data_IF_414101074848
#
_entry.id   IF_414101074848
#
_cell.length_a   1.000
_cell.length_b   1.000
_cell.length_c   1.000
_cell.angle_alpha   90.00
_cell.angle_beta   90.00
_cell.angle_gamma   90.00
#
_symmetry.space_group_name_H-M   'P 1'
#
loop_
_entity.id
_entity.type
_entity.pdbx_description
1 polymer ?
#
# COMPACT_ATOMS: atom_id res chain seq x y z
N UNK A 1 7.48 -4.99 -1.40
CA UNK A 1 8.28 -4.91 -2.02
C UNK A 1 6.31 -4.95 -3.34
N UNK A 2 6.11 -3.64 -4.15
CA UNK A 2 4.82 -3.81 -4.80
C UNK A 2 5.10 -3.74 -6.32
N UNK A 3 3.77 -4.32 -7.41
CA UNK A 3 4.06 -4.08 -8.54
C UNK A 3 4.86 -4.68 -9.30
N UNK A 4 5.68 -6.24 -8.86
CA UNK A 4 6.40 -6.98 -8.98
C UNK A 4 6.52 -7.42 -10.87
N UNK A 5 5.19 -7.66 -11.40
CA UNK A 5 4.84 -7.67 -12.42
C UNK A 5 5.41 -9.48 -12.98
N UNK A 6 5.79 -9.91 -12.31
CA UNK A 6 6.23 -11.22 -12.65
C UNK A 6 5.09 -12.44 -12.06
N UNK A 7 4.83 -13.17 -12.95
CA UNK A 7 4.47 -14.52 -12.34
C UNK A 7 5.30 -15.24 -11.36
N UNK A 8 4.62 -15.77 -10.76
CA UNK A 8 5.21 -16.69 -9.40
C UNK A 8 6.62 -17.85 -9.87
N UNK A 9 6.14 -18.53 -11.00
CA UNK A 9 7.04 -19.55 -11.53
C UNK A 9 8.45 -18.47 -11.99
N UNK A 10 8.29 -17.39 -12.85
CA UNK A 10 9.33 -16.72 -13.20
C UNK A 10 9.79 -15.39 -11.86
N UNK A 11 9.32 -15.48 -10.62
CA UNK A 11 9.70 -14.90 -9.55
C UNK A 11 11.28 -15.02 -9.34
N UNK A 12 12.61 -14.37 -9.60
CA UNK A 12 13.88 -14.50 -9.34
C UNK A 12 14.16 -14.91 -7.97
N UNK A 13 13.94 -16.11 -6.85
CA UNK A 13 14.26 -16.11 -5.97
C UNK A 13 15.67 -16.97 -5.41
N UNK A 14 16.09 -17.13 -6.37
CA UNK A 14 17.64 -17.74 -6.52
C UNK A 14 18.30 -16.28 -6.29
N UNK A 15 17.90 -15.37 -6.43
CA UNK A 15 18.91 -14.02 -6.60
C UNK A 15 18.62 -12.70 -5.87
N UNK A 16 17.47 -13.51 -5.00
CA UNK A 16 16.61 -12.38 -3.82
C UNK A 16 18.12 -13.45 -2.36
N UNK A 17 17.96 -14.96 -2.64
CA UNK A 17 18.78 -15.94 -1.58
C UNK A 17 19.93 -15.49 -1.56
N UNK A 18 20.75 -15.37 -2.77
CA UNK A 18 21.98 -15.43 -3.40
C UNK A 18 22.50 -13.70 -2.35
N UNK A 19 21.45 -12.48 -2.21
CA UNK A 19 21.66 -11.55 -1.44
C UNK A 19 21.48 -11.58 0.10
N UNK A 20 21.40 -12.86 0.48
CA UNK A 20 21.02 -13.27 1.91
C UNK A 20 19.39 -12.69 2.51
N UNK A 21 18.71 -12.82 2.01
CA UNK A 21 17.40 -12.80 2.15
C UNK A 21 16.35 -13.90 2.12
N UNK A 22 15.56 -14.36 2.39
CA UNK A 22 14.82 -14.92 2.49
C UNK A 22 13.64 -14.47 1.48
N UNK A 23 12.41 -14.80 0.97
CA UNK A 23 11.73 -14.05 0.07
C UNK A 23 10.09 -15.00 0.39
N UNK A 24 9.44 -14.52 0.41
CA UNK A 24 7.68 -14.95 -0.23
C UNK A 24 7.02 -13.75 -1.10
N UNK A 25 6.46 -14.09 -1.99
CA UNK A 25 6.11 -13.34 -3.01
C UNK A 25 4.60 -13.89 -3.40
N UNK A 26 3.28 -13.03 -4.22
CA UNK A 26 2.65 -13.37 -5.13
C UNK A 26 2.36 -12.49 -6.19
N UNK A 27 2.50 -13.21 -7.32
CA UNK A 27 2.35 -12.70 -8.72
C UNK A 27 1.42 -12.93 -9.70
N UNK A 28 1.12 -12.06 -10.78
CA UNK A 28 0.61 -12.95 -11.84
C UNK A 28 1.24 -12.87 -12.82
N UNK A 29 1.02 -13.19 -14.22
CA UNK A 29 1.59 -12.18 -15.40
C UNK A 29 0.89 -10.67 -15.85
N UNK A 30 2.36 -9.95 -16.44
CA UNK A 30 1.84 -8.44 -17.04
C UNK A 30 1.43 -7.75 -15.70
N UNK A 31 1.20 -7.63 -14.34
CA UNK A 31 0.33 -6.62 -13.43
C UNK A 31 0.41 -7.51 -11.98
N UNK A 32 0.61 -6.66 -11.02
CA UNK A 32 0.40 -6.06 -9.74
C UNK A 32 1.42 -6.80 -9.24
N UNK A 33 1.26 -7.87 -8.30
CA UNK A 33 2.32 -8.61 -7.57
C UNK A 33 2.91 -8.35 -6.26
N UNK A 34 2.90 -8.72 -5.29
CA UNK A 34 4.03 -8.22 -4.14
C UNK A 34 4.85 -9.05 -3.44
N UNK A 35 5.46 -8.83 -2.90
CA UNK A 35 7.05 -9.78 -2.34
C UNK A 35 7.49 -8.85 -1.30
N UNK A 36 7.76 -9.95 -0.37
CA UNK A 36 8.36 -9.53 1.32
C UNK A 36 9.58 -9.84 1.39
N UNK A 37 10.98 -9.43 1.43
CA UNK A 37 11.82 -9.68 1.65
C UNK A 37 12.40 -9.96 3.40
N UNK A 38 12.87 -10.75 3.52
CA UNK A 38 13.33 -10.77 5.17
C UNK A 38 14.44 -11.58 5.74
N UNK A 39 14.51 -11.24 6.62
CA UNK A 39 16.22 -12.09 7.05
C UNK A 39 15.93 -13.30 8.39
N UNK A 40 15.35 -12.02 9.22
CA UNK A 40 14.40 -13.52 10.51
C UNK A 40 13.29 -14.78 9.36
N UNK A 41 13.40 -15.52 9.72
CA UNK A 41 12.31 -17.18 9.30
C UNK A 41 10.94 -16.46 9.46
N UNK A 42 10.36 -16.38 8.65
CA UNK A 42 8.70 -16.18 9.03
C UNK A 42 8.34 -17.55 9.64
N UNK A 43 7.15 -17.35 11.00
CA UNK A 43 6.59 -18.37 11.26
C UNK A 43 4.81 -18.42 10.68
N UNK A 44 4.64 -17.30 10.06
CA UNK A 44 3.69 -17.37 8.85
C UNK A 44 3.75 -16.67 7.84
N UNK A 45 3.13 -16.80 6.65
CA UNK A 45 2.95 -16.25 5.52
C UNK A 45 1.68 -16.54 4.91
N UNK A 46 0.96 -15.18 4.79
CA UNK A 46 -0.36 -15.29 4.31
C UNK A 46 -0.67 -14.41 2.94
N UNK A 47 -1.28 -15.05 1.95
CA UNK A 47 -1.34 -14.59 0.25
C UNK A 47 -2.59 -14.42 0.31
N UNK A 48 -3.06 -12.93 -0.19
CA UNK A 48 -4.39 -12.94 -0.23
C UNK A 48 -5.58 -12.44 0.82
N UNK A 49 -6.20 -11.96 0.51
CA UNK A 49 -7.58 -12.27 1.61
C UNK A 49 -8.29 -13.39 1.98
N UNK A 50 -8.66 -13.60 2.83
CA UNK A 50 -9.92 -14.89 2.93
C UNK A 50 -10.71 -14.57 1.90
N UNK A 51 -11.25 -13.70 1.13
CA UNK A 51 -12.09 -13.58 0.05
C UNK A 51 -11.78 -13.61 -0.78
N UNK A 52 -10.44 -13.77 -1.25
CA UNK A 52 -10.07 -14.06 -2.79
C UNK A 52 -10.08 -15.23 -3.05
N UNK A 53 -10.60 -15.25 -4.56
CA UNK A 53 -10.25 -16.71 -5.36
C UNK A 53 -9.29 -16.15 -6.34
N UNK A 54 -9.00 -17.44 -7.38
CA UNK A 54 -8.32 -17.63 -8.64
C UNK A 54 -7.61 -16.61 -9.07
N UNK A 55 -9.14 -15.85 -9.59
CA UNK A 55 -9.03 -14.64 -10.65
C UNK A 55 -9.01 -13.23 -9.87
N UNK A 56 -8.87 -13.56 -7.88
CA UNK A 56 -7.96 -12.19 -7.45
C UNK A 56 -7.10 -11.37 -8.07
N UNK A 57 -6.84 -10.31 -7.90
CA UNK A 57 -5.81 -9.75 -8.02
C UNK A 57 -4.22 -9.74 -7.31
N UNK A 58 -3.03 -9.88 -7.42
CA UNK A 58 -2.33 -10.61 -6.09
C UNK A 58 -1.77 -9.13 -5.65
N UNK A 59 -2.21 -8.65 -4.61
CA UNK A 59 -1.71 -7.56 -4.10
C UNK A 59 -1.95 -7.31 -2.89
N UNK A 60 -1.53 -8.63 -2.42
CA UNK A 60 -1.61 -8.69 -0.59
C UNK A 60 -0.83 -10.08 -0.44
N UNK A 61 0.17 -9.48 0.82
CA UNK A 61 0.97 -10.83 1.27
C UNK A 61 0.93 -10.24 2.99
N UNK A 62 1.30 -11.28 4.13
CA UNK A 62 1.83 -10.46 5.19
C UNK A 62 2.55 -11.69 5.64
N UNK A 63 3.37 -11.70 6.51
CA UNK A 63 4.26 -11.95 6.83
C UNK A 63 4.24 -11.90 8.71
N UNK A 64 4.64 -12.95 9.14
CA UNK A 64 4.82 -12.79 10.91
C UNK A 64 6.28 -13.61 11.24
N UNK A 65 6.92 -12.64 12.10
CA UNK A 65 7.76 -13.09 12.51
C UNK A 65 8.27 -12.63 13.96
N UNK A 66 9.01 -13.71 14.78
CA UNK A 66 9.48 -13.37 16.36
C UNK A 66 10.05 -12.41 16.06
N UNK A 67 10.03 -11.43 17.36
CA UNK A 67 10.60 -9.98 17.34
C UNK A 67 10.71 -10.06 18.87
N UNK A 68 11.19 -11.03 19.53
CA UNK A 68 11.73 -11.86 21.11
C UNK A 68 10.75 -11.46 22.02
N UNK A 69 11.33 -11.91 23.16
CA UNK A 69 10.24 -11.59 24.49
C UNK A 69 8.86 -11.95 24.24
N UNK A 70 8.71 -13.73 23.25
CA UNK A 70 7.62 -14.05 22.93
C UNK A 70 6.69 -13.18 22.33
N UNK A 71 6.96 -12.21 21.99
CA UNK A 71 6.20 -11.34 20.97
C UNK A 71 6.38 -11.68 19.88
N UNK A 72 5.02 -11.31 18.83
CA UNK A 72 4.94 -11.39 17.18
C UNK A 72 5.16 -10.30 16.66
N UNK A 73 5.72 -9.83 15.40
CA UNK A 73 5.84 -8.70 14.83
C UNK A 73 4.77 -9.40 13.16
N UNK A 74 3.73 -9.05 12.70
CA UNK A 74 3.26 -8.61 11.98
C UNK A 74 3.31 -7.79 10.61
N UNK A 75 3.66 -8.42 9.83
CA UNK A 75 4.10 -6.97 8.66
C UNK A 75 3.01 -7.18 7.24
N UNK A 76 2.21 -6.59 6.92
CA UNK A 76 1.34 -6.50 6.34
C UNK A 76 1.68 -5.64 5.14
N UNK A 77 2.04 -6.30 3.85
CA UNK A 77 2.52 -5.51 2.73
C UNK A 77 1.51 -5.96 1.07
N UNK A 78 0.61 -4.33 1.37
CA UNK A 78 -0.26 -3.77 0.54
C UNK A 78 -0.08 -3.20 -0.87
N UNK A 79 -0.40 -3.81 -2.42
CA UNK A 79 -0.46 -3.28 -3.13
C UNK A 79 -2.10 -2.75 -3.56
N UNK A 80 -2.13 -1.61 -3.19
CA UNK A 80 -3.65 -1.17 -2.81
C UNK A 80 -3.55 -0.74 -4.35
N UNK A 81 -5.26 -0.99 -4.69
CA UNK A 81 -5.82 -1.07 -6.45
C UNK A 81 -6.10 0.90 -6.54
N UNK A 82 -5.68 1.33 -7.50
CA UNK A 82 -5.26 3.04 -7.91
C UNK A 82 -6.52 3.48 -7.87
N UNK A 83 -7.92 2.72 -8.30
CA UNK A 83 -9.37 3.21 -8.63
C UNK A 83 -9.84 3.88 -9.47
N UNK A 84 -8.90 4.33 -10.46
CA UNK A 84 -8.84 5.58 -12.14
C UNK A 84 -9.78 6.88 -11.92
N UNK A 85 -11.33 6.48 -11.55
CA UNK A 85 -11.93 7.48 -10.97
C UNK A 85 -12.96 7.26 -10.65
N UNK A 86 -13.54 7.88 -9.75
CA UNK A 86 -14.66 7.48 -8.61
C UNK A 86 -15.93 7.02 -9.41
N UNK A 87 -16.20 7.63 -11.01
CA UNK A 87 -17.31 7.10 -11.43
C UNK A 87 -17.10 5.65 -12.62
N UNK A 88 -15.26 4.96 -12.14
CA UNK A 88 -15.18 4.18 -12.85
C UNK A 88 -15.74 2.63 -12.37
N UNK A 89 -16.33 2.09 -12.94
CA UNK A 89 -17.60 1.06 -12.56
C UNK A 89 -17.01 0.05 -12.03
N UNK A 90 -15.59 -0.53 -12.00
CA UNK A 90 -15.37 -1.70 -11.46
C UNK A 90 -13.62 -1.31 -10.97
N UNK A 91 -12.96 -0.64 -11.17
CA UNK A 91 -11.72 0.01 -10.72
C UNK A 91 -12.08 0.71 -9.18
N UNK A 92 -12.60 1.96 -9.11
CA UNK A 92 -13.14 2.31 -8.00
C UNK A 92 -14.00 1.53 -7.09
N UNK A 93 -14.80 0.86 -7.20
CA UNK A 93 -15.53 -0.25 -5.95
C UNK A 93 -14.78 -1.14 -5.92
N UNK A 94 -13.84 -1.37 -6.35
CA UNK A 94 -12.70 -2.82 -6.47
C UNK A 94 -11.46 -1.72 -5.23
N UNK A 95 -11.44 -0.90 -5.73
CA UNK A 95 -10.50 0.32 -4.39
C UNK A 95 -11.48 0.23 -2.88
N UNK A 96 -12.45 0.46 -3.01
CA UNK A 96 -13.37 0.19 -1.53
C UNK A 96 -13.39 -0.87 -1.50
N UNK A 97 -13.58 -1.77 -1.97
CA UNK A 97 -13.10 -3.19 -1.44
C UNK A 97 -12.74 -3.66 -0.87
N UNK A 98 -10.84 -3.28 -1.72
CA UNK A 98 -9.75 -3.73 -1.26
C UNK A 98 -9.34 -3.23 0.17
N UNK A 99 -10.00 -1.93 0.73
CA UNK A 99 -10.02 -1.13 2.13
C UNK A 99 -10.57 -1.63 3.19
N UNK A 100 -12.17 -2.39 2.87
CA UNK A 100 -12.57 -3.15 3.61
C UNK A 100 -12.32 -4.25 3.99
N UNK A 101 -11.47 -5.15 3.29
CA UNK A 101 -11.18 -6.50 3.12
C UNK A 101 -9.81 -6.10 3.88
N UNK A 102 -9.16 -5.24 4.67
CA UNK A 102 -8.10 -5.30 5.32
C UNK A 102 -8.93 -5.17 6.19
N UNK A 103 -9.59 -3.83 6.36
CA UNK A 103 -10.16 -3.56 8.33
C UNK A 103 -10.55 -5.04 8.46
N UNK A 104 -11.74 -5.43 7.47
CA UNK A 104 -12.45 -7.01 7.90
C UNK A 104 -11.09 -8.20 8.59
N UNK A 105 -9.90 -7.92 7.54
CA UNK A 105 -8.69 -8.91 7.93
C UNK A 105 -7.95 -8.66 9.48
N UNK A 106 -7.89 -7.53 9.86
CA UNK A 106 -7.33 -6.63 11.10
C UNK A 106 -8.24 -7.19 11.62
N UNK A 107 -9.65 -7.00 12.30
CA UNK A 107 -10.63 -7.44 12.69
C UNK A 107 -10.73 -9.11 13.16
N UNK A 108 -10.66 -9.43 12.46
CA UNK A 108 -10.97 -10.79 12.28
C UNK A 108 -9.15 -11.89 12.92
N UNK A 109 -7.75 -11.10 12.65
CA UNK A 109 -6.75 -11.83 13.25
C UNK A 109 -6.12 -10.82 14.35
N UNK A 110 -6.21 -9.40 14.24
CA UNK A 110 -5.38 -8.65 14.65
C UNK A 110 -5.94 -7.68 16.14
N UNK A 111 -5.47 -7.14 16.96
CA UNK A 111 -5.38 -6.12 17.81
C UNK A 111 -4.82 -4.96 17.76
N UNK A 112 -5.57 -3.61 17.99
CA UNK A 112 -4.52 -2.33 18.00
C UNK A 112 -3.39 -2.35 19.15
N UNK A 113 -3.28 -3.52 20.05
CA UNK A 113 -2.02 -3.74 21.11
C UNK A 113 -0.98 -4.45 20.22
N UNK A 114 -1.32 -5.16 18.99
CA UNK A 114 -0.46 -6.18 18.52
C UNK A 114 0.94 -5.14 18.03
N UNK A 115 2.02 -6.06 17.46
CA UNK A 115 2.93 -5.32 17.06
C UNK A 115 2.54 -5.46 15.62
N UNK A 116 2.53 -4.63 14.79
CA UNK A 116 1.77 -4.80 13.70
C UNK A 116 2.65 -3.48 12.67
N UNK A 117 2.78 -4.15 11.68
CA UNK A 117 3.00 -2.80 10.29
C UNK A 117 1.49 -3.16 9.33
N UNK A 118 1.35 -2.17 8.49
CA UNK A 118 0.28 -1.82 7.26
C UNK A 118 1.40 -1.27 6.50
N UNK A 119 2.05 -1.73 5.84
CA UNK A 119 2.86 -1.19 4.49
C UNK A 119 2.34 -1.41 2.82
N UNK A 120 2.87 0.01 2.46
CA UNK A 120 3.35 -0.56 0.93
C UNK A 120 2.05 0.91 0.28
N UNK A 121 1.88 0.44 -1.58
CA UNK A 121 0.98 1.49 -2.14
C UNK A 121 -0.16 2.00 -2.30
N UNK A 122 -0.11 2.14 -1.08
CA UNK A 122 -1.71 2.78 -0.60
C UNK A 122 -2.79 3.52 -1.73
N UNK A 123 -1.95 4.20 -2.81
CA UNK A 123 -2.94 4.89 -3.61
C UNK A 123 -3.52 5.77 -3.27
N UNK A 124 -3.58 6.37 -2.16
CA UNK A 124 -4.32 7.65 -1.58
C UNK A 124 -3.33 8.47 -0.49
N UNK A 125 -3.05 9.69 -1.01
CA UNK A 125 -2.65 10.60 0.04
C UNK A 125 -3.30 11.39 0.98
N UNK A 126 -3.27 10.77 2.45
CA UNK A 126 -3.87 10.80 3.49
C UNK A 126 -4.63 12.28 4.02
N UNK A 127 -3.64 13.60 3.69
CA UNK A 127 -3.67 14.88 4.16
C UNK A 127 -3.24 15.62 2.98
N UNK A 128 -3.68 17.46 2.99
CA UNK A 128 -3.10 18.05 2.18
C UNK A 128 -1.71 18.35 1.87
N UNK A 129 -0.75 18.40 2.64
CA UNK A 129 0.45 17.93 2.37
C UNK A 129 1.17 17.07 2.37
N UNK A 130 0.41 16.01 1.73
CA UNK A 130 0.65 15.36 0.78
C UNK A 130 0.57 15.12 -0.67
N UNK A 131 -0.05 16.45 -0.92
CA UNK A 131 -0.37 16.82 -2.44
C UNK A 131 0.84 18.11 -3.20
N UNK A 132 1.37 17.33 -3.62
CA UNK A 132 2.54 18.29 -4.28
C UNK A 132 2.11 18.45 -5.79
N UNK A 133 1.07 18.14 -6.27
CA UNK A 133 0.97 18.58 -7.98
C UNK A 133 0.38 20.15 -8.13
N UNK A 134 0.51 20.66 -7.04
CA UNK A 134 -0.28 22.18 -6.84
C UNK A 134 -1.84 22.54 -7.19
N UNK A 135 -1.99 23.55 -6.48
CA UNK A 135 -3.90 23.78 -6.03
C UNK A 135 -4.39 23.55 -6.81
N UNK A 136 -3.94 24.12 -8.60
CA UNK A 136 -5.03 23.97 -9.55
C UNK A 136 -4.97 22.89 -10.26
N UNK A 137 -4.30 22.02 -10.12
CA UNK A 137 -4.08 20.36 -10.61
C UNK A 137 -5.53 19.77 -9.53
N UNK A 138 -4.68 20.08 -8.05
CA UNK A 138 -5.82 19.23 -6.76
C UNK A 138 -7.25 19.28 -7.08
N UNK A 139 -7.66 20.88 -7.42
CA UNK A 139 -8.90 21.29 -7.43
C UNK A 139 -9.49 20.48 -8.91
N UNK A 140 -8.69 20.40 -9.99
CA UNK A 140 -8.98 20.22 -11.13
C UNK A 140 -9.40 18.29 -10.52
N UNK A 141 -8.71 17.60 -10.02
CA UNK A 141 -8.81 16.09 -9.98
C UNK A 141 -9.87 15.90 -8.95
N UNK A 142 -10.55 16.64 -7.90
CA UNK A 142 -11.48 16.51 -7.21
C UNK A 142 -12.70 16.84 -8.13
N UNK A 143 -12.38 18.19 -8.55
CA UNK A 143 -13.89 18.03 -9.44
C UNK A 143 -14.13 16.76 -10.38
N UNK A 144 -12.84 16.39 -11.18
CA UNK A 144 -13.32 15.38 -12.09
C UNK A 144 -13.46 13.96 -11.73
N UNK A 145 -13.00 13.81 -10.03
CA UNK A 145 -13.43 13.07 -9.35
C UNK A 145 -12.21 11.81 -9.36
N UNK A 146 -10.79 12.33 -9.86
CA UNK A 146 -9.99 11.70 -10.11
C UNK A 146 -9.23 10.98 -8.83
N UNK A 147 -8.94 10.30 -8.68
CA UNK A 147 -8.42 9.43 -7.36
C UNK A 147 -7.09 9.72 -6.97
N UNK A 148 -7.17 9.42 -5.70
CA UNK A 148 -5.95 9.61 -4.76
C UNK A 148 -5.74 10.71 -3.28
N UNK A 149 -6.65 11.13 -3.51
CA UNK A 149 -7.66 11.83 -2.47
C UNK A 149 -9.02 12.54 -2.25
N UNK A 150 -9.68 11.66 -3.10
CA UNK A 150 -11.04 12.33 -3.03
C UNK A 150 -11.13 11.90 -1.04
N UNK A 151 -12.70 12.43 -0.86
CA UNK A 151 -13.20 12.37 0.36
C UNK A 151 -13.44 11.03 0.96
N UNK A 152 -13.75 10.52 0.00
CA UNK A 152 -14.19 8.92 0.33
C UNK A 152 -12.97 8.17 0.77
N UNK A 153 -11.91 8.72 -0.22
CA UNK A 153 -10.66 7.91 -0.35
C UNK A 153 -9.93 7.81 1.52
N UNK A 154 -10.14 9.40 1.82
CA UNK A 154 -9.19 10.03 2.80
C UNK A 154 -9.81 9.08 4.15
N UNK A 155 -11.54 8.70 4.16
CA UNK A 155 -12.28 8.06 5.34
C UNK A 155 -11.59 6.79 5.24
N UNK A 156 -11.27 6.30 4.24
CA UNK A 156 -10.75 4.38 4.39
C UNK A 156 -9.53 4.91 5.31
N UNK A 157 -8.69 5.46 4.94
CA UNK A 157 -7.24 6.07 5.44
C UNK A 157 -7.58 6.30 7.19
N UNK A 158 -8.70 6.96 7.49
CA UNK A 158 -9.15 7.31 8.52
C UNK A 158 -9.46 6.74 9.51
N UNK A 159 -10.40 5.56 8.67
CA UNK A 159 -11.04 4.40 9.09
C UNK A 159 -10.10 3.18 10.01
N UNK A 160 -8.47 3.11 9.45
CA UNK A 160 -8.10 2.72 9.72
C UNK A 160 -6.60 3.24 11.29
N UNK A 161 -6.96 4.37 10.94
CA UNK A 161 -6.37 5.52 11.90
C UNK A 161 -6.94 5.11 13.08
N UNK A 162 -8.48 5.20 12.94
CA UNK A 162 -9.65 4.72 13.95
C UNK A 162 -9.37 3.85 14.51
N UNK A 163 -9.19 2.37 13.76
CA UNK A 163 -8.95 0.96 14.26
C UNK A 163 -7.88 0.96 15.45
N UNK A 164 -6.40 1.77 14.86
CA UNK A 164 -5.42 1.68 15.89
C UNK A 164 -4.22 2.49 15.04
N UNK A 165 -3.68 1.98 14.10
CA UNK A 165 -2.98 1.92 12.88
C UNK A 165 -1.99 3.78 13.15
N UNK A 166 -1.39 4.29 13.17
CA UNK A 166 -0.41 5.41 13.02
C UNK A 166 0.51 5.63 11.96
N UNK A 167 0.24 6.77 11.24
CA UNK A 167 0.88 7.05 9.66
C UNK A 167 2.62 7.01 10.55
N UNK A 168 3.21 6.85 10.85
CA UNK A 168 4.61 6.74 11.19
C UNK A 168 5.61 8.03 10.77
N UNK A 169 5.27 8.25 9.41
CA UNK A 169 5.94 9.21 8.68
C UNK A 169 4.83 10.40 8.91
N UNK A 170 4.07 11.07 9.28
CA UNK A 170 3.17 12.09 9.84
C UNK A 170 3.42 12.18 11.23
N UNK A 171 3.15 11.43 11.86
CA UNK A 171 3.78 11.66 13.21
C UNK A 171 5.26 12.27 13.73
N UNK A 172 6.02 11.82 12.82
CA UNK A 172 7.79 12.58 12.89
C UNK A 172 7.19 13.91 11.84
N UNK A 173 6.85 14.05 11.25
CA UNK A 173 7.06 15.20 10.26
C UNK A 173 5.71 16.04 10.11
N UNK A 174 4.76 16.50 11.00
CA UNK A 174 3.40 16.35 11.16
C UNK A 174 3.13 17.97 10.07
N UNK A 175 4.37 18.74 10.02
CA UNK A 175 4.46 19.91 8.44
C UNK A 175 4.94 19.75 7.76
N UNK A 176 5.41 19.01 7.21
CA UNK A 176 6.31 18.46 6.14
C UNK A 176 6.04 18.21 4.82
N UNK A 177 5.70 19.74 3.62
CA UNK A 177 4.61 19.46 2.73
C UNK A 177 5.80 19.21 1.26
N UNK A 178 6.74 19.10 1.65
CA UNK A 178 7.78 18.46 0.00
C UNK A 178 8.33 17.86 -0.23
N UNK A 179 8.00 16.26 0.60
CA UNK A 179 8.35 15.27 0.42
C UNK A 179 7.41 14.30 -0.12
N UNK A 180 7.39 13.77 -1.23
CA UNK A 180 6.18 13.04 -1.84
C UNK A 180 7.28 11.55 -2.30
N UNK A 181 6.55 10.67 -2.37
CA UNK A 181 7.16 8.79 -2.49
C UNK A 181 6.36 8.75 -4.71
N UNK A 182 5.59 9.49 -4.62
CA UNK A 182 5.37 8.82 -6.25
C UNK A 182 5.07 10.42 -7.28
N UNK A 183 5.70 10.59 -7.97
CA UNK A 183 5.93 11.56 -9.15
C UNK A 183 5.56 10.94 -10.55
N UNK A 184 4.94 11.86 -11.23
CA UNK A 184 4.02 11.31 -12.92
C UNK A 184 5.34 11.25 -13.84
N UNK A 185 5.93 10.46 -14.27
CA UNK A 185 7.24 10.47 -15.15
C UNK A 185 6.73 11.47 -16.81
N UNK A 186 5.36 11.47 -16.57
CA UNK A 186 5.18 12.25 -18.19
C UNK A 186 4.95 13.64 -18.09
N UNK A 187 4.65 14.05 -17.06
CA UNK A 187 5.12 15.78 -16.46
C UNK A 187 6.52 15.58 -15.85
N UNK A 188 6.97 14.81 -15.62
CA UNK A 188 8.71 15.03 -14.64
C UNK A 188 8.12 15.68 -14.07
N UNK A 189 7.92 15.05 -13.43
CA UNK A 189 7.30 15.48 -12.06
C UNK A 189 8.62 15.79 -10.60
N UNK A 190 9.59 14.21 -10.96
CA UNK A 190 10.78 14.69 -9.87
C UNK A 190 11.85 15.68 -10.45
N UNK A 191 12.11 16.36 -11.50
CA UNK A 191 12.85 17.08 -12.33
C UNK A 191 12.40 18.33 -11.62
N UNK A 192 10.99 18.72 -11.82
CA UNK A 192 10.72 19.94 -11.26
C UNK A 192 11.54 20.70 -10.33
N UNK A 193 10.87 22.15 -10.24
CA UNK A 193 11.25 22.86 -8.77
C UNK A 193 10.55 23.83 -8.45
N UNK A 194 9.84 23.58 -7.62
CA UNK A 194 9.97 22.28 -6.53
C UNK A 194 9.09 21.24 -7.07
N UNK A 195 9.94 19.99 -6.55
CA UNK A 195 9.12 18.83 -6.94
C UNK A 195 7.07 18.77 -7.25
N UNK A 196 6.93 17.98 -8.01
CA UNK A 196 5.56 17.32 -7.89
C UNK A 196 5.36 16.49 -7.75
N UNK A 197 5.15 16.06 -6.88
CA UNK A 197 4.36 14.34 -6.54
C UNK A 197 3.26 14.56 -5.65
N UNK A 198 2.97 12.86 -5.14
CA UNK A 198 2.29 12.49 -3.73
C UNK A 198 2.69 11.79 -3.01
N UNK A 199 2.46 11.81 -1.89
CA UNK A 199 2.89 10.77 -0.53
C UNK A 199 1.55 9.63 -0.56
N UNK A 200 2.02 8.61 -1.27
CA UNK A 200 0.82 7.76 -1.26
C UNK A 200 1.63 6.11 -0.72
N UNK A 201 3.08 5.86 -0.69
CA UNK A 201 3.51 4.87 -0.04
C UNK A 201 3.35 5.34 1.31
N UNK A 202 2.63 4.54 2.23
CA UNK A 202 2.96 4.66 3.78
C UNK A 202 3.81 3.63 4.54
#
# INVERSE_FOLDING_TARGET
MQETKVPDSEFPEEDINAMGYNVAYHGQKTHYGVALLHKLPATEIIKGYATDDDESQKRFISGTFNAGDNRQLTVINGYFPQGENRDHPTKFPGKQRFYADLIDHLDDHHTPDDLLFVIGDMNIAPVDPDIGIGEANMKRWLKDGKTSFLPEERAWIEELSEWGLTDIYRHHYPDEADLFSWFDYRSRGFERDPKRGLRIDL
#
